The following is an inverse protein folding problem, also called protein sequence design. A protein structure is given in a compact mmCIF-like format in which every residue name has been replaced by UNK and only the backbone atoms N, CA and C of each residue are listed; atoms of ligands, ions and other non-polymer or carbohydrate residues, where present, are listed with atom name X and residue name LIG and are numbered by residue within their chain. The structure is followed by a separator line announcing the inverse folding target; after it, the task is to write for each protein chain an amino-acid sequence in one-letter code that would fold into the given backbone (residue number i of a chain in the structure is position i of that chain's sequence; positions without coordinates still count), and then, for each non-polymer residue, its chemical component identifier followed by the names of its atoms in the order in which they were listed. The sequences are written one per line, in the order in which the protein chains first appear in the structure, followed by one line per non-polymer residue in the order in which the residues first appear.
data_IF_248984558138
#
_entry.id   IF_248984558138
#
_cell.length_a   1.000
_cell.length_b   1.000
_cell.length_c   1.000
_cell.angle_alpha   90.00
_cell.angle_beta   90.00
_cell.angle_gamma   90.00
#
_symmetry.space_group_name_H-M   'P 1'
#
loop_
_entity.id
_entity.type
_entity.pdbx_description
1 polymer ?
#
# COMPACT_ATOMS: atom_id res chain seq x y z
N UNK A 1 3.49 23.02 -20.45
CA UNK A 1 2.79 21.60 -20.82
C UNK A 1 3.16 20.05 -19.90
N UNK A 2 2.64 19.99 -18.91
CA UNK A 2 2.87 18.80 -17.75
C UNK A 2 2.23 17.95 -18.80
N UNK A 3 2.80 17.03 -19.10
CA UNK A 3 2.60 15.83 -20.20
C UNK A 3 2.16 14.74 -19.05
N UNK A 4 0.20 14.55 -19.07
CA UNK A 4 0.02 13.32 -17.75
C UNK A 4 0.69 12.26 -18.89
N UNK A 5 1.56 11.41 -18.12
CA UNK A 5 2.03 9.87 -18.68
C UNK A 5 1.03 9.49 -18.03
N UNK A 6 -0.26 9.35 -19.20
CA UNK A 6 -1.52 8.39 -18.99
C UNK A 6 -0.57 7.12 -19.20
N UNK A 7 -0.35 5.84 -18.38
CA UNK A 7 -0.20 4.65 -18.56
C UNK A 7 -0.59 4.11 -18.85
N UNK A 8 -1.11 3.52 -20.07
CA UNK A 8 -2.08 2.63 -20.58
C UNK A 8 -1.74 1.21 -20.19
N UNK A 9 -0.59 0.33 -19.55
CA UNK A 9 -0.01 -0.64 -18.96
C UNK A 9 -0.74 -1.09 -18.22
N UNK A 10 -1.31 -2.33 -18.33
CA UNK A 10 -2.51 -3.11 -17.40
C UNK A 10 -1.35 -3.91 -16.40
N UNK A 11 -1.30 -3.40 -15.07
CA UNK A 11 -0.63 -4.07 -14.36
C UNK A 11 -1.79 -5.20 -13.83
N UNK A 12 -1.33 -6.33 -13.58
CA UNK A 12 -1.36 -7.32 -12.68
C UNK A 12 -0.89 -7.33 -11.78
N UNK A 13 -2.01 -7.35 -10.37
CA UNK A 13 -1.49 -7.87 -9.07
C UNK A 13 -2.23 -9.16 -8.72
N UNK A 14 -1.61 -10.14 -8.66
CA UNK A 14 -1.65 -11.40 -8.08
C UNK A 14 -0.63 -11.90 -6.97
N UNK A 15 -1.21 -11.99 -6.04
CA UNK A 15 -0.30 -12.44 -4.62
C UNK A 15 -1.32 -13.17 -3.51
N UNK A 16 -0.64 -14.01 -2.47
CA UNK A 16 -1.30 -14.81 -1.78
C UNK A 16 -1.53 -14.08 -0.67
N UNK A 17 -0.81 -12.27 -0.42
CA UNK A 17 -0.68 -11.53 0.51
C UNK A 17 -2.25 -10.76 0.70
N UNK A 18 -2.67 -10.41 -0.71
CA UNK A 18 -4.01 -9.52 -0.75
C UNK A 18 -5.40 -10.85 0.22
N UNK A 19 -5.29 -11.87 0.49
CA UNK A 19 -5.80 -12.83 0.96
C UNK A 19 -6.38 -12.23 2.66
N UNK A 20 -4.86 -12.03 3.29
CA UNK A 20 -5.27 -11.20 4.53
C UNK A 20 -5.63 -9.69 4.38
N UNK A 21 -6.44 -9.16 3.07
CA UNK A 21 -7.04 -8.25 2.99
C UNK A 21 -8.26 -8.53 2.90
N UNK A 22 -8.64 -9.80 2.75
CA UNK A 22 -9.69 -10.34 2.48
C UNK A 22 -10.55 -10.76 1.16
N UNK A 23 -8.85 -10.92 -0.14
CA UNK A 23 -9.39 -11.16 -1.25
C UNK A 23 -9.58 -12.66 -1.29
N UNK A 24 -10.38 -13.22 -2.17
CA UNK A 24 -11.12 -14.49 -2.38
C UNK A 24 -12.83 -14.38 -1.85
N UNK A 25 -13.16 -13.34 -0.97
CA UNK A 25 -14.82 -12.97 -0.65
C UNK A 25 -15.40 -12.10 -1.90
N UNK A 26 -16.61 -12.47 -2.08
CA UNK A 26 -17.18 -11.75 -2.78
C UNK A 26 -17.90 -10.14 -2.78
N UNK A 27 -17.46 -9.15 -3.49
CA UNK A 27 -16.88 -7.95 -2.84
C UNK A 27 -16.19 -6.98 -2.07
N UNK A 28 -14.97 -8.03 -1.67
CA UNK A 28 -14.10 -7.28 -0.55
C UNK A 28 -13.26 -6.27 -0.76
N UNK A 29 -13.20 -6.03 -2.36
CA UNK A 29 -12.95 -4.53 -3.14
C UNK A 29 -13.55 -3.75 -3.04
N UNK A 30 -14.96 -3.92 -3.29
CA UNK A 30 -16.13 -2.54 -3.52
C UNK A 30 -17.17 -2.10 -2.76
N UNK A 31 -16.89 -3.60 -1.84
CA UNK A 31 -18.16 -3.21 -0.62
C UNK A 31 -17.53 -3.11 0.97
N UNK A 32 -16.19 -3.37 1.08
CA UNK A 32 -16.05 -3.29 2.38
C UNK A 32 -15.27 -1.96 2.36
N UNK A 33 -15.71 -1.28 3.36
CA UNK A 33 -15.87 -0.22 3.93
C UNK A 33 -14.46 0.02 5.05
N UNK A 34 -13.99 -1.16 5.27
CA UNK A 34 -12.45 -1.14 6.15
C UNK A 34 -11.81 -1.04 5.54
N UNK A 35 -11.44 -1.14 3.51
CA UNK A 35 -10.95 -1.28 2.94
C UNK A 35 -10.05 -0.02 2.58
N UNK A 36 -8.91 0.30 2.89
CA UNK A 36 -8.17 1.43 2.32
C UNK A 36 -7.25 1.73 1.36
N UNK A 37 -7.18 1.93 -0.42
CA UNK A 37 -6.76 2.02 -1.23
C UNK A 37 -6.39 3.22 -2.08
N UNK A 38 -4.61 3.12 -2.00
CA UNK A 38 -3.98 4.36 -2.32
C UNK A 38 -2.75 3.94 -3.35
N UNK A 39 -3.30 4.78 -4.77
CA UNK A 39 -2.40 4.80 -5.79
C UNK A 39 -1.69 5.52 -6.19
N UNK A 40 -0.18 4.75 -6.50
CA UNK A 40 1.00 5.80 -6.35
C UNK A 40 1.64 5.40 -7.63
N UNK A 41 2.20 5.79 -8.91
CA UNK A 41 2.55 5.55 -9.78
C UNK A 41 3.41 4.21 -10.42
N UNK A 42 4.40 3.88 -9.07
CA UNK A 42 4.95 2.83 -9.06
C UNK A 42 4.62 1.69 -8.37
N UNK A 43 3.55 1.90 -7.52
CA UNK A 43 2.81 0.82 -6.39
C UNK A 43 1.72 1.32 -5.85
N UNK A 44 0.65 0.15 -5.14
CA UNK A 44 -0.69 0.69 -4.85
C UNK A 44 -0.34 0.26 -3.03
N UNK A 45 -0.76 0.95 -2.19
CA UNK A 45 -1.22 0.38 -0.96
C UNK A 45 -1.99 -0.07 -0.61
N UNK A 46 -2.43 -0.95 -0.33
CA UNK A 46 -3.62 -1.47 0.79
C UNK A 46 -3.80 -2.02 2.01
N UNK A 47 -4.91 -0.98 2.70
CA UNK A 47 -4.61 -1.43 4.23
C UNK A 47 -6.15 -1.65 4.54
N UNK A 48 -6.54 -2.76 5.67
CA UNK A 48 -7.48 -2.43 6.48
C UNK A 48 -7.02 -1.93 8.11
N UNK A 49 -8.04 -2.03 8.83
CA UNK A 49 -7.38 -1.10 10.32
C UNK A 49 -6.42 -1.92 11.03
N UNK A 50 -5.97 -3.02 10.88
CA UNK A 50 -4.60 -3.34 11.34
C UNK A 50 -3.32 -3.70 10.43
N UNK A 51 -3.26 -3.64 8.83
CA UNK A 51 -2.77 -4.31 8.27
C UNK A 51 -2.93 -3.44 6.78
N UNK A 52 -1.41 -3.14 6.26
CA UNK A 52 -0.85 -2.28 5.06
C UNK A 52 -0.38 -3.11 4.72
N UNK A 53 -0.58 -3.54 3.13
CA UNK A 53 0.19 -4.29 1.73
C UNK A 53 0.76 -3.01 1.15
N UNK A 54 1.67 -2.68 0.70
CA UNK A 54 2.31 -1.85 -0.83
C UNK A 54 2.82 -3.09 -1.23
N UNK A 55 2.06 -2.93 -2.72
CA UNK A 55 2.35 -3.56 -4.01
C UNK A 55 3.08 -2.90 -4.98
N UNK A 56 4.55 -3.46 -5.20
CA UNK A 56 4.95 -2.65 -6.76
C UNK A 56 4.49 -3.08 -7.55
N UNK A 57 4.50 -1.73 -8.93
CA UNK A 57 4.18 -2.95 -10.16
C UNK A 57 5.22 -3.30 -10.53
N UNK A 58 5.20 -4.36 -11.77
CA UNK A 58 6.10 -5.26 -12.23
C UNK A 58 7.06 -4.10 -13.46
N UNK A 59 8.32 -3.74 -13.35
CA UNK A 59 8.82 -3.31 -14.67
C UNK A 59 9.12 -4.29 -16.01
N UNK A 60 8.37 -5.28 -15.95
CA UNK A 60 8.40 -6.39 -16.90
C UNK A 60 8.32 -5.95 -18.28
N UNK A 61 9.43 -5.21 -18.64
CA UNK A 61 9.48 -4.72 -20.09
C UNK A 61 9.45 -5.73 -20.82
N UNK A 62 9.77 -6.99 -20.66
CA UNK A 62 10.02 -8.49 -21.51
C UNK A 62 8.86 -9.01 -21.23
N UNK A 63 7.85 -9.11 -20.54
CA UNK A 63 6.94 -10.29 -20.22
C UNK A 63 7.56 -11.22 -19.48
N UNK A 64 8.74 -11.68 -18.66
CA UNK A 64 9.32 -12.69 -18.26
C UNK A 64 8.68 -13.09 -17.02
N UNK A 65 8.72 -13.71 -16.11
CA UNK A 65 8.45 -13.93 -14.75
C UNK A 65 9.40 -13.53 -13.97
N UNK A 66 8.73 -12.26 -13.30
CA UNK A 66 9.99 -11.07 -12.87
C UNK A 66 9.65 -12.55 -11.07
N UNK A 67 11.16 -12.28 -11.14
CA UNK A 67 12.46 -12.75 -10.05
C UNK A 67 11.89 -12.37 -8.19
N UNK A 68 11.93 -10.69 -8.60
CA UNK A 68 11.70 -10.17 -7.30
C UNK A 68 10.64 -10.22 -6.03
N UNK A 69 11.41 -11.16 -5.38
CA UNK A 69 10.65 -10.92 -3.96
C UNK A 69 10.20 -10.08 -2.85
N UNK A 70 10.70 -9.12 -3.53
CA UNK A 70 10.60 -7.28 -2.84
C UNK A 70 9.21 -6.98 -3.17
N UNK A 71 8.12 -7.69 -4.19
CA UNK A 71 6.81 -6.70 -4.76
C UNK A 71 5.90 -6.28 -3.93
N UNK A 72 6.29 -7.39 -2.77
CA UNK A 72 5.13 -7.57 -1.40
C UNK A 72 5.50 -6.99 -0.32
N UNK A 73 5.06 -5.64 0.64
CA UNK A 73 5.43 -5.48 1.64
C UNK A 73 4.50 -5.55 2.73
N UNK A 74 4.66 -6.09 3.98
CA UNK A 74 3.57 -5.98 5.01
C UNK A 74 3.87 -5.54 5.72
N UNK A 75 2.72 -4.36 6.65
CA UNK A 75 3.75 -3.99 7.68
C UNK A 75 2.07 -3.73 8.65
N UNK A 76 2.61 -4.52 9.73
CA UNK A 76 1.72 -3.96 10.73
C UNK A 76 1.99 -3.26 11.57
N UNK A 77 1.49 -1.73 11.81
CA UNK A 77 2.08 -0.96 12.70
C UNK A 77 1.44 -1.51 14.40
N UNK A 78 2.33 -0.95 15.11
CA UNK A 78 2.40 -1.28 16.42
C UNK A 78 0.82 -0.15 16.90
N UNK A 79 0.11 -0.82 17.04
CA UNK A 79 -1.24 -0.18 17.41
C UNK A 79 -1.85 -0.90 18.94
N UNK A 80 -2.07 -0.13 19.80
CA UNK A 80 -2.66 -0.29 21.07
C UNK A 80 -4.18 -1.20 20.93
N UNK A 81 -3.96 -2.26 20.91
CA UNK A 81 -5.27 -3.57 20.65
C UNK A 81 -6.23 -3.22 21.71
N UNK A 82 -6.25 -3.01 22.67
CA UNK A 82 -6.66 -2.83 24.28
C UNK A 82 -7.80 -1.49 24.01
N UNK A 83 -7.15 -0.67 23.35
CA UNK A 83 -7.98 0.70 23.44
C UNK A 83 -8.86 0.74 21.87
N UNK A 84 -8.82 -0.51 21.13
CA UNK A 84 -9.24 -0.93 19.90
C UNK A 84 -8.52 -0.04 18.77
N UNK A 85 -7.27 0.62 19.07
CA UNK A 85 -6.85 1.85 17.88
C UNK A 85 -6.80 0.83 16.90
N UNK A 86 -7.07 1.39 15.73
CA UNK A 86 -7.05 1.52 14.16
C UNK A 86 -6.45 2.26 13.24
N UNK A 87 -6.02 1.74 12.01
CA UNK A 87 -5.81 2.72 10.91
C UNK A 87 -7.05 3.05 10.27
N UNK A 88 -6.70 4.52 10.66
CA UNK A 88 -7.85 5.30 9.86
C UNK A 88 -8.06 5.97 8.35
N UNK A 89 -6.23 6.32 7.96
CA UNK A 89 -6.39 6.79 6.56
C UNK A 89 -4.69 6.68 6.71
N UNK A 90 -4.69 6.54 5.31
CA UNK A 90 -3.47 6.16 4.99
C UNK A 90 -3.04 7.03 3.67
N UNK A 91 -1.91 7.74 3.09
CA UNK A 91 -1.41 8.43 2.05
C UNK A 91 -0.14 8.55 1.68
N UNK A 92 0.25 8.53 0.38
CA UNK A 92 1.52 8.60 -0.38
C UNK A 92 2.28 10.13 0.32
N UNK A 93 2.74 10.15 1.01
CA UNK A 93 4.08 11.49 0.51
C UNK A 93 4.71 11.66 -0.11
N UNK A 94 4.96 12.34 -0.84
CA UNK A 94 6.08 11.99 -2.50
C UNK A 94 6.59 13.66 -2.44
N UNK A 95 8.35 13.34 -2.09
CA UNK A 95 8.84 14.60 -2.02
C UNK A 95 9.71 14.62 -2.93
N UNK A 96 9.87 13.71 -3.70
CA UNK A 96 11.20 13.38 -5.00
C UNK A 96 10.40 12.77 -5.50
N UNK A 97 10.02 12.56 -6.74
CA UNK A 97 9.30 11.70 -8.16
C UNK A 97 10.75 10.12 -8.28
N UNK A 98 11.36 10.32 -8.02
CA UNK A 98 12.50 8.94 -7.59
C UNK A 98 12.72 8.39 -7.06
N UNK A 99 13.02 8.92 -5.84
CA UNK A 99 13.37 8.29 -4.35
C UNK A 99 12.69 8.25 -2.76
N UNK A 100 12.27 9.56 -2.83
CA UNK A 100 11.93 10.14 -1.63
C UNK A 100 10.63 9.71 -1.59
N UNK A 101 9.98 8.36 -1.61
CA UNK A 101 8.38 8.39 -1.39
C UNK A 101 8.54 7.72 0.06
N UNK A 102 7.15 8.42 0.93
CA UNK A 102 6.64 7.74 2.43
C UNK A 102 5.17 7.25 2.18
N UNK A 103 4.94 6.09 2.89
CA UNK A 103 3.37 6.23 3.57
C UNK A 103 3.60 6.90 4.46
N UNK A 104 2.70 7.77 4.83
CA UNK A 104 1.99 8.46 5.97
C UNK A 104 0.35 7.55 6.41
N UNK A 105 0.64 7.38 7.63
CA UNK A 105 -0.10 6.55 8.21
C UNK A 105 -0.85 7.18 9.30
N UNK A 106 -2.17 7.07 9.51
CA UNK A 106 -3.28 8.03 10.72
C UNK A 106 -4.00 7.16 11.27
N UNK A 107 -3.94 7.10 12.32
CA UNK A 107 -4.64 6.43 13.57
C UNK A 107 -5.70 6.55 13.97
N UNK A 108 -7.00 6.28 14.59
CA UNK A 108 -7.74 6.45 15.46
C UNK A 108 -7.21 7.36 16.59
N UNK A 109 -6.28 7.05 17.30
CA UNK A 109 -5.67 7.72 18.13
C UNK A 109 -4.98 9.47 17.98
N UNK A 110 -4.96 9.51 16.86
CA UNK A 110 -4.46 10.77 15.96
C UNK A 110 -2.54 10.42 15.95
N UNK A 111 -2.30 9.28 16.20
CA UNK A 111 -1.33 9.24 15.53
C UNK A 111 -0.54 9.30 14.45
N UNK A 112 0.37 9.65 13.97
CA UNK A 112 0.84 10.06 12.68
C UNK A 112 2.04 9.38 12.32
N UNK A 113 1.87 7.97 11.74
CA UNK A 113 3.33 6.76 10.95
C UNK A 113 3.65 6.82 9.78
N UNK A 114 5.13 6.88 9.71
CA UNK A 114 5.33 7.23 8.53
C UNK A 114 6.60 6.40 8.29
N UNK A 115 6.25 5.59 7.02
CA UNK A 115 7.00 4.39 6.69
C UNK A 115 7.55 4.46 5.01
N UNK A 116 8.52 3.83 5.12
CA UNK A 116 9.58 3.58 4.36
C UNK A 116 8.74 2.82 2.99
N UNK A 117 8.74 2.85 2.09
CA UNK A 117 8.41 1.89 0.76
C UNK A 117 8.97 0.58 1.09
N UNK A 118 9.93 0.31 2.30
CA UNK A 118 10.10 -0.94 2.22
C UNK A 118 9.63 -1.91 3.67
N UNK A 119 9.00 -0.90 4.41
CA UNK A 119 8.09 -1.44 5.46
C UNK A 119 8.83 -0.44 7.05
N UNK A 120 9.68 0.17 6.52
CA UNK A 120 10.46 0.38 7.95
C UNK A 120 9.88 1.47 8.52
N UNK A 121 9.58 1.39 9.96
CA UNK A 121 8.96 2.68 10.53
C UNK A 121 9.99 3.94 10.97
N UNK A 122 9.84 5.31 9.90
CA UNK A 122 10.96 5.96 9.75
C UNK A 122 10.44 7.10 11.05
N UNK A 123 8.94 7.83 11.60
CA UNK A 123 8.68 8.46 12.38
C UNK A 123 7.00 7.92 12.90
N UNK A 124 7.12 8.29 14.16
CA UNK A 124 5.79 7.90 15.20
C UNK A 124 5.41 9.32 16.13
#
# INVERSE_FOLDING_TARGET
MSRCLHTTDLGCIACDALTDLGAGKEGWLVDNLDLLIFLDTHSVALANRSLILILHWSSSNNGGPDPDKNRVVKIRPDLFPIESEYISSVEWLVFDDKVNRVLAVETSHGYLLIYSLHGNLIHK
#
